data_IF_213833355256
#
_entry.id   IF_213833355256
#
_cell.length_a   1.000
_cell.length_b   1.000
_cell.length_c   1.000
_cell.angle_alpha   90.00
_cell.angle_beta   90.00
_cell.angle_gamma   90.00
#
_symmetry.space_group_name_H-M   'P 1'
#
loop_
_entity.id
_entity.type
_entity.pdbx_description
1 polymer ?
#
# COMPACT_ATOMS: atom_id res chain seq x y z
N UNK A 1 26.05 -33.67 48.72
CA UNK A 1 25.36 -33.95 47.65
C UNK A 1 25.76 -33.04 46.66
N UNK A 2 26.11 -32.89 45.11
CA UNK A 2 26.38 -32.09 44.95
C UNK A 2 25.05 -31.64 43.20
N UNK A 3 24.62 -30.33 43.10
CA UNK A 3 23.73 -29.89 42.66
C UNK A 3 24.81 -29.01 41.46
N UNK A 4 24.34 -29.43 40.34
CA UNK A 4 25.23 -29.00 38.70
C UNK A 4 23.66 -28.16 37.99
N UNK A 5 23.76 -26.78 37.79
CA UNK A 5 22.72 -26.44 37.24
C UNK A 5 23.50 -25.72 35.92
N UNK A 6 22.57 -26.49 34.75
CA UNK A 6 23.45 -26.56 33.26
C UNK A 6 22.98 -24.94 33.01
N UNK A 7 23.86 -24.10 32.47
CA UNK A 7 23.49 -23.08 31.65
C UNK A 7 22.93 -23.67 30.16
N UNK A 8 21.93 -23.21 29.97
CA UNK A 8 21.58 -23.41 28.20
C UNK A 8 21.53 -22.31 27.33
N UNK A 9 22.28 -22.53 26.23
CA UNK A 9 22.50 -21.15 25.41
C UNK A 9 21.60 -20.64 24.03
N UNK A 10 20.81 -19.94 24.63
CA UNK A 10 19.99 -20.19 23.28
C UNK A 10 20.90 -19.44 22.09
N UNK A 11 21.08 -19.87 20.79
CA UNK A 11 21.56 -19.70 19.76
C UNK A 11 20.45 -19.01 18.93
N UNK A 12 20.38 -17.57 19.09
CA UNK A 12 20.11 -16.52 17.83
C UNK A 12 20.42 -17.07 16.72
N UNK A 13 19.41 -17.81 15.72
CA UNK A 13 19.87 -17.84 14.37
C UNK A 13 19.29 -16.26 13.91
N UNK A 14 19.89 -15.20 13.48
CA UNK A 14 19.88 -14.13 12.44
C UNK A 14 19.89 -14.79 11.27
N UNK A 15 18.53 -14.78 10.58
CA UNK A 15 18.23 -15.23 9.36
C UNK A 15 18.25 -13.56 8.72
N UNK A 16 19.39 -14.18 7.57
CA UNK A 16 19.54 -12.66 7.07
C UNK A 16 18.48 -12.90 5.99
N UNK A 17 17.88 -11.47 5.87
CA UNK A 17 16.66 -10.80 5.26
C UNK A 17 17.74 -11.44 3.70
N UNK A 18 17.66 -11.79 2.20
CA UNK A 18 18.32 -11.23 1.70
C UNK A 18 17.65 -10.30 0.88
N UNK A 19 18.03 -9.28 -0.19
CA UNK A 19 17.44 -8.04 -0.88
C UNK A 19 16.25 -8.67 -1.82
N UNK A 20 15.28 -8.71 -2.31
CA UNK A 20 14.19 -8.95 -3.31
C UNK A 20 13.99 -7.95 -3.96
N UNK A 21 14.48 -6.82 -3.31
CA UNK A 21 14.45 -5.92 -4.25
C UNK A 21 14.88 -5.23 -5.49
N UNK A 22 16.36 -5.83 -5.89
CA UNK A 22 17.41 -5.33 -6.67
C UNK A 22 16.31 -6.16 -8.06
N UNK A 23 16.21 -7.49 -8.25
CA UNK A 23 15.51 -8.04 -9.48
C UNK A 23 14.51 -7.06 -9.90
N UNK A 24 13.65 -6.76 -9.06
CA UNK A 24 12.25 -6.08 -9.73
C UNK A 24 12.67 -5.03 -10.64
N UNK A 25 14.34 -4.19 -9.64
CA UNK A 25 14.30 -2.26 -10.37
C UNK A 25 14.97 -2.77 -11.76
N UNK A 26 15.99 -3.79 -12.08
CA UNK A 26 16.42 -3.89 -13.34
C UNK A 26 15.79 -4.53 -13.92
N UNK A 27 14.57 -5.21 -13.99
CA UNK A 27 13.88 -5.46 -15.35
C UNK A 27 12.88 -4.31 -15.43
N UNK A 28 12.49 -3.36 -15.04
CA UNK A 28 12.25 -1.80 -15.07
C UNK A 28 13.08 -1.18 -16.37
N UNK A 29 13.83 -0.81 -15.67
CA UNK A 29 15.34 -0.19 -16.75
C UNK A 29 15.37 -1.14 -18.11
N UNK A 30 15.84 -2.27 -17.78
CA UNK A 30 15.66 -2.84 -18.98
C UNK A 30 14.72 -2.91 -19.83
N UNK A 31 13.30 -2.50 -19.84
CA UNK A 31 12.00 -2.53 -20.45
C UNK A 31 11.97 -1.07 -20.93
N UNK A 32 12.30 -0.11 -19.68
CA UNK A 32 12.24 1.29 -20.70
C UNK A 32 13.76 1.67 -21.34
N UNK A 33 14.38 0.76 -21.42
CA UNK A 33 15.14 0.84 -22.11
C UNK A 33 14.54 0.68 -23.72
N UNK A 34 14.23 -0.41 -23.65
CA UNK A 34 13.51 -0.77 -24.79
C UNK A 34 12.30 -0.44 -25.80
N UNK A 35 11.60 0.75 -24.69
CA UNK A 35 10.39 1.38 -24.75
C UNK A 35 11.10 3.01 -25.35
N UNK A 36 12.62 3.27 -24.71
CA UNK A 36 12.94 4.33 -25.58
C UNK A 36 13.79 4.42 -27.12
N UNK A 37 14.10 2.54 -26.82
CA UNK A 37 14.35 2.58 -28.07
C UNK A 37 13.30 2.70 -29.31
N UNK A 38 12.17 2.17 -28.93
CA UNK A 38 11.19 2.04 -29.64
C UNK A 38 10.82 3.52 -30.22
N UNK A 39 10.49 4.20 -29.18
CA UNK A 39 10.24 5.72 -29.33
C UNK A 39 10.73 6.16 -30.43
N UNK A 40 11.95 6.09 -30.76
CA UNK A 40 13.03 6.42 -31.80
C UNK A 40 12.76 6.03 -32.99
N UNK A 41 12.11 4.55 -33.28
CA UNK A 41 11.60 4.18 -34.49
C UNK A 41 10.46 4.90 -34.79
N UNK A 42 9.33 4.86 -34.36
CA UNK A 42 8.11 5.31 -34.11
C UNK A 42 8.12 6.36 -34.16
N UNK A 43 8.90 7.62 -34.67
CA UNK A 43 9.23 8.86 -34.29
C UNK A 43 9.21 9.62 -36.11
N UNK A 44 10.40 8.45 -36.35
CA UNK A 44 10.49 8.66 -38.06
C UNK A 44 9.55 8.04 -38.65
N UNK A 45 8.33 7.83 -38.73
CA UNK A 45 7.06 7.20 -39.04
C UNK A 45 6.11 8.25 -39.44
N UNK A 46 5.88 8.90 -38.66
CA UNK A 46 4.85 10.00 -38.06
C UNK A 46 3.45 9.83 -37.31
N UNK A 47 3.02 8.39 -37.81
CA UNK A 47 1.67 7.51 -37.33
C UNK A 47 2.64 6.13 -36.96
N UNK A 48 1.69 5.40 -36.27
CA UNK A 48 2.34 4.39 -35.97
C UNK A 48 2.10 3.70 -34.53
N UNK A 49 1.56 2.17 -34.29
CA UNK A 49 1.72 1.46 -33.20
C UNK A 49 3.04 0.37 -33.00
N UNK A 50 3.30 0.59 -31.81
CA UNK A 50 4.54 -0.24 -31.55
C UNK A 50 4.54 -1.37 -30.18
N UNK A 51 4.38 -2.41 -30.16
CA UNK A 51 4.31 -3.12 -29.14
C UNK A 51 5.86 -3.66 -28.75
N UNK A 52 6.09 -3.34 -27.41
CA UNK A 52 7.44 -3.91 -26.78
C UNK A 52 7.25 -4.51 -25.14
N UNK A 53 7.33 -5.71 -25.26
CA UNK A 53 6.78 -6.58 -24.32
C UNK A 53 4.87 -6.63 -24.18
N UNK A 54 4.76 -6.51 -23.35
CA UNK A 54 3.37 -6.12 -23.41
C UNK A 54 2.86 -4.72 -23.40
N UNK A 55 4.02 -4.07 -23.52
CA UNK A 55 3.38 -2.46 -23.53
C UNK A 55 3.15 -2.22 -25.13
N UNK A 56 1.71 -1.54 -25.15
CA UNK A 56 1.37 -0.75 -26.81
C UNK A 56 2.40 0.59 -26.27
N UNK A 57 2.62 0.62 -27.83
CA UNK A 57 3.26 2.56 -27.50
C UNK A 57 2.66 3.10 -28.84
N UNK A 58 1.97 4.18 -28.54
CA UNK A 58 1.07 4.73 -29.96
C UNK A 58 1.48 6.29 -30.17
N UNK A 59 1.97 6.43 -31.58
CA UNK A 59 2.41 7.74 -31.57
C UNK A 59 0.94 8.65 -32.25
N UNK A 60 0.86 9.94 -32.50
CA UNK A 60 0.09 10.94 -32.52
C UNK A 60 1.35 11.74 -33.56
N UNK A 61 0.59 12.58 -34.64
CA UNK A 61 1.31 13.38 -35.32
C UNK A 61 2.12 14.75 -34.95
N UNK A 62 1.78 14.61 -33.91
CA UNK A 62 2.72 15.88 -32.87
C UNK A 62 3.59 15.46 -32.39
N UNK A 63 4.16 14.19 -32.31
CA UNK A 63 5.07 13.14 -31.90
C UNK A 63 4.94 12.91 -30.91
N UNK A 64 4.25 12.82 -30.13
CA UNK A 64 3.45 12.47 -28.53
C UNK A 64 3.17 10.96 -28.58
N UNK A 65 4.26 10.15 -27.68
CA UNK A 65 3.75 8.76 -27.60
C UNK A 65 3.14 8.15 -26.48
N UNK A 66 1.96 7.79 -26.35
CA UNK A 66 1.24 7.24 -25.50
C UNK A 66 1.46 5.60 -25.03
N UNK A 67 1.89 5.26 -23.71
CA UNK A 67 2.34 4.21 -23.73
C UNK A 67 0.64 3.72 -22.70
N UNK A 68 0.72 2.42 -22.80
CA UNK A 68 -0.51 1.42 -22.19
C UNK A 68 0.20 0.11 -22.23
N UNK A 69 -0.50 -0.35 -21.03
CA UNK A 69 -0.29 -1.97 -20.65
C UNK A 69 -1.77 -2.01 -20.34
N UNK A 70 -2.25 -3.35 -21.34
CA UNK A 70 -3.28 -4.81 -21.08
C UNK A 70 -4.61 -3.44 -20.89
N UNK A 71 -4.22 -2.42 -21.84
CA UNK A 71 -5.85 -1.40 -21.96
C UNK A 71 -5.78 -0.51 -21.30
N UNK A 72 -4.52 -0.05 -19.99
CA UNK A 72 -4.47 0.80 -19.14
C UNK A 72 -3.50 1.89 -19.55
N UNK A 73 -4.38 2.79 -19.79
CA UNK A 73 -3.04 4.27 -20.29
C UNK A 73 -2.06 4.58 -18.94
N UNK A 74 -0.65 4.52 -19.10
CA UNK A 74 0.42 4.31 -18.46
C UNK A 74 1.01 6.10 -18.48
N UNK A 75 0.46 6.49 -19.41
CA UNK A 75 0.86 7.94 -19.65
C UNK A 75 1.38 8.39 -21.06
N UNK A 76 1.67 9.61 -20.90
CA UNK A 76 1.97 10.19 -22.11
C UNK A 76 4.02 10.95 -22.24
N UNK A 77 4.53 10.34 -23.42
CA UNK A 77 5.74 10.53 -23.55
C UNK A 77 5.86 12.07 -24.60
N UNK A 78 6.03 13.14 -24.17
CA UNK A 78 6.56 14.17 -25.58
C UNK A 78 8.07 14.06 -25.87
N UNK A 79 7.99 13.43 -27.48
CA UNK A 79 9.60 13.67 -27.94
C UNK A 79 10.01 15.18 -27.73
N UNK A 80 9.65 15.56 -27.78
CA UNK A 80 10.17 17.42 -28.02
C UNK A 80 10.34 17.58 -26.41
N UNK A 81 10.46 17.30 -25.58
CA UNK A 81 10.46 17.32 -23.98
C UNK A 81 12.23 16.67 -23.85
N UNK A 82 12.51 15.18 -24.52
CA UNK A 82 13.46 14.34 -24.26
C UNK A 82 14.85 14.81 -25.17
N UNK A 83 15.19 15.61 -24.71
CA UNK A 83 16.91 16.07 -25.48
C UNK A 83 17.80 15.19 -25.48
N UNK A 84 17.94 14.03 -24.83
CA UNK A 84 18.44 12.90 -24.69
C UNK A 84 17.58 11.71 -24.23
N UNK A 85 18.68 10.43 -24.45
CA UNK A 85 18.17 9.20 -23.96
C UNK A 85 18.39 9.03 -22.46
N UNK A 86 18.50 9.80 -21.92
CA UNK A 86 18.68 9.65 -20.16
C UNK A 86 17.46 9.86 -19.59
N UNK A 87 17.15 10.94 -20.71
CA UNK A 87 15.63 11.93 -19.86
C UNK A 87 14.35 10.99 -20.07
N UNK A 88 14.73 10.69 -21.62
CA UNK A 88 13.79 9.87 -21.90
C UNK A 88 13.79 8.07 -20.93
N UNK A 89 14.29 7.62 -20.53
CA UNK A 89 14.40 6.58 -19.73
C UNK A 89 13.94 7.10 -17.77
N UNK A 90 14.09 8.32 -17.85
CA UNK A 90 13.68 8.51 -16.69
C UNK A 90 12.54 8.98 -16.69
N UNK A 91 11.37 9.36 -17.79
CA UNK A 91 10.52 9.35 -17.85
C UNK A 91 9.66 7.85 -17.65
N UNK A 92 10.11 7.18 -18.81
CA UNK A 92 9.48 5.92 -18.77
C UNK A 92 9.22 5.04 -17.77
N UNK A 93 10.96 5.14 -17.16
CA UNK A 93 10.73 4.09 -15.54
C UNK A 93 10.14 4.95 -14.91
N UNK A 94 9.65 6.44 -14.53
CA UNK A 94 8.60 6.87 -13.85
C UNK A 94 6.93 6.24 -14.25
N UNK A 95 6.92 5.82 -15.57
CA UNK A 95 5.81 5.79 -15.88
C UNK A 95 5.37 4.32 -15.64
N UNK A 96 6.67 3.37 -15.86
CA UNK A 96 6.34 1.96 -16.00
C UNK A 96 6.81 1.47 -14.68
N UNK A 97 6.95 2.29 -13.37
CA UNK A 97 6.99 2.26 -11.74
C UNK A 97 5.60 1.40 -11.38
N UNK A 98 5.63 0.97 -10.72
CA UNK A 98 4.56 0.74 -9.73
C UNK A 98 3.65 1.88 -8.99
N UNK A 99 2.68 2.29 -9.24
CA UNK A 99 2.15 3.51 -8.46
C UNK A 99 1.96 3.13 -7.37
N UNK A 100 2.40 4.15 -6.42
CA UNK A 100 2.04 3.90 -5.20
C UNK A 100 0.63 3.46 -4.71
N UNK A 101 0.25 2.19 -4.12
CA UNK A 101 -1.34 2.15 -4.01
C UNK A 101 -1.84 2.90 -3.41
N UNK A 102 -2.65 3.38 -3.41
CA UNK A 102 -2.95 4.55 -2.50
C UNK A 102 -3.43 4.05 -1.06
N UNK A 103 -2.79 4.73 -0.20
CA UNK A 103 -3.26 4.03 1.92
C UNK A 103 -4.38 3.33 1.61
N UNK A 104 -4.90 2.63 2.17
CA UNK A 104 -6.41 1.85 2.46
C UNK A 104 -6.99 3.23 2.92
N UNK A 105 -8.41 3.23 2.88
CA UNK A 105 -8.85 4.40 3.62
C UNK A 105 -9.14 4.42 5.14
N UNK A 106 -8.94 5.02 5.89
CA UNK A 106 -9.16 4.95 7.74
C UNK A 106 -10.44 5.71 8.26
N UNK A 107 -11.23 5.30 9.14
CA UNK A 107 -11.95 5.98 9.61
C UNK A 107 -11.79 5.49 11.56
N UNK A 108 -11.62 6.48 12.55
CA UNK A 108 -11.62 6.73 13.90
C UNK A 108 -12.99 6.44 14.67
N UNK A 109 -13.26 5.46 15.40
CA UNK A 109 -14.66 5.02 15.78
C UNK A 109 -14.44 5.30 17.68
N UNK A 110 -14.90 6.37 18.20
CA UNK A 110 -15.00 5.75 19.49
C UNK A 110 -16.48 5.09 20.16
N UNK A 111 -15.86 3.88 20.53
CA UNK A 111 -16.75 2.82 21.10
C UNK A 111 -17.07 2.76 22.98
N UNK A 112 -18.11 3.48 22.90
CA UNK A 112 -18.08 2.92 24.41
C UNK A 112 -18.68 1.80 24.61
N UNK A 113 -18.07 0.96 25.51
CA UNK A 113 -18.86 -0.37 26.36
C UNK A 113 -19.75 -0.21 27.55
N UNK A 114 -20.21 -0.29 28.14
CA UNK A 114 -21.22 -0.23 29.34
C UNK A 114 -22.23 -0.65 29.59
N UNK A 115 -22.76 -0.38 30.87
CA UNK A 115 -23.99 -1.15 31.10
C UNK A 115 -25.09 -0.65 30.37
N UNK A 116 -25.23 0.89 30.26
CA UNK A 116 -26.41 1.49 29.81
C UNK A 116 -25.76 2.98 28.92
N UNK A 117 -26.19 2.74 27.10
CA UNK A 117 -25.96 3.60 26.14
C UNK A 117 -25.90 5.60 27.06
N UNK A 118 -27.16 5.42 27.74
CA UNK A 118 -27.54 6.89 28.33
C UNK A 118 -26.55 7.24 29.44
N UNK A 119 -25.67 6.23 29.83
CA UNK A 119 -24.54 6.78 30.76
C UNK A 119 -23.23 6.98 29.97
N UNK A 120 -23.29 6.26 28.55
CA UNK A 120 -21.85 6.77 27.95
C UNK A 120 -21.44 8.02 27.54
N UNK A 121 -19.86 8.21 27.44
CA UNK A 121 -19.68 9.77 27.34
C UNK A 121 -20.18 9.66 25.36
N UNK A 122 -20.14 11.20 24.44
CA UNK A 122 -20.47 11.36 23.39
C UNK A 122 -19.48 9.77 22.69
N UNK A 123 -20.73 9.25 21.70
CA UNK A 123 -19.47 8.24 21.34
C UNK A 123 -20.35 7.77 20.06
N UNK A 124 -19.43 6.70 18.70
CA UNK A 124 -19.78 6.67 18.16
C UNK A 124 -20.58 5.40 18.14
N UNK A 125 -20.49 4.14 18.65
CA UNK A 125 -20.82 2.94 18.72
C UNK A 125 -20.83 2.33 20.35
N UNK A 126 -22.00 2.07 20.53
CA UNK A 126 -22.39 1.42 22.15
C UNK A 126 -22.06 0.08 22.02
N UNK A 127 -21.18 -0.67 23.09
CA UNK A 127 -21.10 -2.26 23.39
C UNK A 127 -21.73 -2.42 24.65
N UNK A 128 -22.97 -3.30 24.68
CA UNK A 128 -23.31 -3.87 26.13
C UNK A 128 -22.07 -4.75 26.77
N UNK A 129 -22.33 -4.85 27.96
CA UNK A 129 -21.80 -4.84 28.97
C UNK A 129 -20.98 -6.70 28.83
N UNK A 130 -19.29 -6.33 28.44
CA UNK A 130 -18.61 -7.86 28.01
C UNK A 130 -18.32 -7.62 26.78
N UNK A 131 -18.95 -7.31 25.90
CA UNK A 131 -18.51 -7.36 24.52
C UNK A 131 -17.28 -7.18 24.83
N UNK A 132 -16.25 -7.83 23.19
CA UNK A 132 -14.72 -7.18 23.02
C UNK A 132 -15.21 -6.34 22.15
N UNK A 133 -14.33 -5.40 22.25
CA UNK A 133 -14.14 -4.08 21.05
C UNK A 133 -13.08 -4.65 20.05
N UNK A 134 -12.39 -5.36 20.24
CA UNK A 134 -11.32 -5.78 19.58
C UNK A 134 -12.12 -7.18 18.81
N UNK A 135 -13.07 -8.04 18.89
CA UNK A 135 -13.84 -8.90 17.90
C UNK A 135 -14.73 -7.80 17.40
N UNK A 136 -15.01 -6.71 18.05
CA UNK A 136 -16.26 -6.19 17.18
C UNK A 136 -15.50 -5.20 15.72
N UNK A 137 -14.09 -4.91 16.37
CA UNK A 137 -13.21 -4.49 15.45
C UNK A 137 -13.28 -5.10 14.09
N UNK A 138 -12.59 -6.38 14.47
CA UNK A 138 -12.09 -7.35 13.56
C UNK A 138 -13.43 -7.73 12.44
N UNK A 139 -14.76 -7.70 12.91
CA UNK A 139 -15.71 -7.74 12.31
C UNK A 139 -15.99 -6.87 11.12
N UNK A 140 -15.57 -5.46 11.40
CA UNK A 140 -15.87 -4.58 10.51
C UNK A 140 -14.42 -3.89 9.69
N UNK A 141 -13.14 -4.30 10.33
CA UNK A 141 -12.15 -4.13 9.80
C UNK A 141 -11.26 -4.78 8.98
N UNK A 142 -10.32 -4.74 7.82
CA UNK A 142 -9.70 -4.89 7.57
C UNK A 142 -8.61 -5.35 8.68
N UNK A 143 -8.09 -4.50 9.22
CA UNK A 143 -6.88 -4.35 10.45
C UNK A 143 -7.73 -3.03 11.26
N UNK A 144 -7.18 -3.52 12.46
CA UNK A 144 -7.69 -2.29 13.61
C UNK A 144 -6.72 -2.10 14.51
N UNK A 145 -6.35 -0.99 15.16
CA UNK A 145 -6.05 -0.61 16.51
C UNK A 145 -6.77 -0.16 17.53
N UNK A 146 -6.76 -0.56 18.17
CA UNK A 146 -8.01 -0.45 19.70
C UNK A 146 -6.90 -0.17 20.62
N UNK A 147 -7.20 1.08 21.79
CA UNK A 147 -6.88 1.98 22.73
C UNK A 147 -7.92 2.04 23.38
N UNK A 148 -7.23 1.78 24.76
CA UNK A 148 -8.38 2.19 25.98
C UNK A 148 -8.08 3.62 25.93
N UNK A 149 -9.33 4.37 26.05
CA UNK A 149 -8.62 5.63 26.40
C UNK A 149 -9.17 5.89 28.27
N UNK A 150 -10.57 5.66 28.32
CA UNK A 150 -10.61 5.98 29.88
C UNK A 150 -11.66 4.29 30.41
N UNK A 151 -11.77 4.87 31.79
CA UNK A 151 -12.65 3.87 32.38
C UNK A 151 -13.51 4.27 33.47
N UNK A 152 -14.70 4.07 33.64
CA UNK A 152 -15.19 4.60 34.96
C UNK A 152 -16.63 3.30 35.76
N UNK A 153 -16.55 3.81 36.87
CA UNK A 153 -17.50 2.85 37.64
C UNK A 153 -18.96 2.62 37.20
N UNK A 154 -19.23 1.49 37.13
CA UNK A 154 -20.54 1.41 37.23
C UNK A 154 -20.90 -0.12 37.88
N UNK A 155 -22.35 -0.43 38.20
CA UNK A 155 -22.99 -1.65 38.72
C UNK A 155 -22.80 -2.73 38.77
N UNK A 156 -22.31 -3.28 37.12
CA UNK A 156 -21.93 -4.40 37.09
C UNK A 156 -21.09 -4.75 36.16
N UNK A 157 -20.69 -3.89 35.46
CA UNK A 157 -19.77 -4.27 34.48
C UNK A 157 -18.83 -3.09 34.20
N UNK A 158 -18.89 -1.61 34.62
CA UNK A 158 -18.21 -0.24 34.65
C UNK A 158 -18.65 0.19 32.89
N UNK A 159 -17.89 1.08 33.20
CA UNK A 159 -18.14 1.69 31.31
C UNK A 159 -16.16 1.66 31.20
N UNK A 160 -16.18 1.49 29.67
CA UNK A 160 -15.10 2.31 28.95
C UNK A 160 -15.36 2.75 27.56
N UNK A 161 -14.14 3.77 27.41
CA UNK A 161 -14.22 4.39 26.11
C UNK A 161 -12.92 3.94 25.39
N UNK A 162 -12.92 3.11 24.20
CA UNK A 162 -12.13 2.90 23.66
C UNK A 162 -12.17 3.51 22.20
N UNK A 163 -10.39 4.14 21.53
CA UNK A 163 -10.86 4.43 20.31
C UNK A 163 -10.29 3.54 19.57
N UNK A 164 -11.02 3.70 18.43
CA UNK A 164 -10.89 2.11 17.00
C UNK A 164 -10.35 2.62 15.54
N UNK A 165 -8.99 2.42 15.57
CA UNK A 165 -8.68 3.47 14.16
C UNK A 165 -8.89 1.87 13.41
N UNK A 166 -9.64 2.21 12.36
CA UNK A 166 -10.12 0.88 11.15
C UNK A 166 -9.41 1.42 10.05
N UNK A 167 -8.60 0.61 9.41
CA UNK A 167 -8.12 0.27 8.17
C UNK A 167 -9.23 -0.38 7.21
N UNK A 168 -9.31 0.04 6.06
CA UNK A 168 -11.03 -0.27 4.88
C UNK A 168 -11.22 -0.98 6.25
N UNK A 169 -12.51 -0.30 6.51
CA UNK A 169 -14.18 -0.76 6.98
C UNK A 169 -14.79 -1.26 5.49
N UNK A 170 -15.18 -2.05 5.86
CA UNK A 170 -15.91 -3.08 5.55
C UNK A 170 -17.77 -3.03 5.06
#
# INVERSE_FOLDING_TARGET
MRNVTALTAMLLFAAALVPQASMAQDAIEVRAAKVCAGIGSLVSKSQGEVTVDNLELSTTGNGTVSISRDGVDLGKVNQAEYKDYVSCLTTVIGLLSPQPKPPPPTVTYRVCSGEYERACKPHDVYLYCYADVKSWAAARCESSIVQRMNTYAGNKCGYSIDTVVCTSPK
#
